data_IF_678410658644
#
_entry.id   IF_678410658644
#
_cell.length_a   1.000
_cell.length_b   1.000
_cell.length_c   1.000
_cell.angle_alpha   90.00
_cell.angle_beta   90.00
_cell.angle_gamma   90.00
#
_symmetry.space_group_name_H-M   'P 1'
#
loop_
_entity.id
_entity.type
_entity.pdbx_description
1 polymer ?
#
# COMPACT_ATOMS: atom_id res chain seq x y z
N UNK A 1 -39.74 28.57 25.30
CA UNK A 1 -39.24 28.36 23.29
C UNK A 1 -38.10 27.24 23.75
N UNK A 2 -38.02 26.23 23.93
CA UNK A 2 -36.63 25.21 24.13
C UNK A 2 -36.25 24.93 22.29
N UNK A 3 -35.04 25.65 22.48
CA UNK A 3 -34.35 25.50 20.99
C UNK A 3 -34.08 24.20 21.02
N UNK A 4 -34.28 23.12 20.31
CA UNK A 4 -33.81 22.14 19.89
C UNK A 4 -32.85 22.15 18.87
N UNK A 5 -31.96 21.86 19.64
CA UNK A 5 -30.29 21.63 18.97
C UNK A 5 -30.54 20.33 18.25
N UNK A 6 -30.38 20.59 16.55
CA UNK A 6 -30.39 19.77 15.33
C UNK A 6 -29.31 18.84 15.79
N UNK A 7 -28.77 17.59 15.78
CA UNK A 7 -27.76 17.09 15.79
C UNK A 7 -27.48 17.08 14.35
N UNK A 8 -26.35 17.22 13.70
CA UNK A 8 -26.04 16.98 12.33
C UNK A 8 -24.68 15.95 12.54
N UNK A 9 -25.51 14.30 12.24
CA UNK A 9 -24.87 13.37 11.94
C UNK A 9 -24.05 13.68 11.03
N UNK A 10 -22.56 13.84 11.47
CA UNK A 10 -21.19 13.43 11.12
C UNK A 10 -21.19 12.78 9.91
N UNK A 11 -21.32 12.02 9.06
CA UNK A 11 -20.66 10.55 8.36
C UNK A 11 -19.74 10.35 9.32
N UNK A 12 -19.95 8.99 9.90
CA UNK A 12 -18.86 7.99 10.43
C UNK A 12 -17.67 8.04 9.30
N UNK A 13 -16.52 8.57 9.98
CA UNK A 13 -14.75 8.86 9.26
C UNK A 13 -14.43 7.44 9.10
N UNK A 14 -15.12 6.50 7.95
CA UNK A 14 -14.47 5.37 7.69
C UNK A 14 -12.90 5.30 8.37
N UNK A 15 -12.28 4.90 9.25
CA UNK A 15 -11.18 4.90 9.57
C UNK A 15 -9.94 3.92 8.59
N UNK A 16 -8.96 4.91 7.62
CA UNK A 16 -8.66 4.02 6.74
C UNK A 16 -7.76 2.95 7.10
N UNK A 17 -7.48 2.96 8.32
CA UNK A 17 -6.13 2.33 8.75
C UNK A 17 -7.00 1.01 9.88
N UNK A 18 -8.50 1.46 10.20
CA UNK A 18 -8.88 0.17 10.54
C UNK A 18 -9.13 -1.05 9.71
N UNK A 19 -8.49 -2.13 10.06
CA UNK A 19 -8.55 -3.38 9.22
C UNK A 19 -9.16 -4.54 10.17
N UNK A 20 -9.97 -5.27 9.30
CA UNK A 20 -10.67 -6.82 9.99
C UNK A 20 -9.24 -7.53 9.99
N UNK A 21 -9.43 -8.60 10.38
CA UNK A 21 -8.86 -10.15 10.82
C UNK A 21 -8.38 -10.19 9.65
N UNK A 22 -8.91 -10.82 8.80
CA UNK A 22 -8.53 -10.82 7.51
C UNK A 22 -7.47 -10.23 6.52
N UNK A 23 -7.72 -8.92 6.50
CA UNK A 23 -6.47 -7.98 6.30
C UNK A 23 -5.49 -7.80 7.25
N UNK A 24 -5.69 -7.97 8.85
CA UNK A 24 -4.77 -7.96 9.35
C UNK A 24 -3.44 -9.07 9.51
N UNK A 25 -4.05 -10.34 9.33
CA UNK A 25 -3.35 -11.55 9.18
C UNK A 25 -2.64 -11.58 7.39
N UNK A 26 -2.84 -10.70 6.87
CA UNK A 26 -2.49 -10.59 5.11
C UNK A 26 -1.36 -9.73 5.48
N UNK A 27 -1.61 -8.80 6.55
CA UNK A 27 -0.84 -8.04 6.45
C UNK A 27 0.87 -8.66 7.42
N UNK A 28 0.46 -9.11 8.23
CA UNK A 28 1.59 -10.09 8.82
C UNK A 28 1.99 -11.21 7.97
N UNK A 29 1.41 -11.67 6.95
CA UNK A 29 2.32 -12.34 6.00
C UNK A 29 2.97 -12.01 5.18
N UNK A 30 2.42 -10.47 4.53
CA UNK A 30 3.18 -9.79 3.48
C UNK A 30 4.70 -9.18 4.38
N UNK A 31 4.25 -8.83 5.53
CA UNK A 31 5.50 -8.31 6.60
C UNK A 31 6.42 -9.92 6.60
N UNK A 32 6.20 -10.85 7.16
CA UNK A 32 7.36 -11.81 6.64
C UNK A 32 7.54 -12.81 5.78
N UNK A 33 6.92 -12.44 5.01
CA UNK A 33 7.39 -12.86 2.91
C UNK A 33 8.42 -11.70 3.16
N UNK A 34 8.13 -10.45 2.97
CA UNK A 34 9.48 -9.31 2.85
C UNK A 34 10.96 -9.53 3.94
N UNK A 35 10.56 -10.60 5.02
CA UNK A 35 11.85 -10.83 5.77
C UNK A 35 12.55 -12.28 5.20
N UNK A 36 11.18 -12.71 4.78
CA UNK A 36 11.57 -14.62 4.67
C UNK A 36 10.92 -14.68 3.10
N UNK A 37 11.79 -14.17 1.80
CA UNK A 37 10.73 -14.28 0.65
C UNK A 37 10.28 -15.43 0.16
N UNK A 38 11.53 -16.84 -0.03
CA UNK A 38 11.60 -18.20 -0.40
C UNK A 38 10.41 -19.02 0.41
N UNK A 39 9.88 -18.65 1.48
CA UNK A 39 9.38 -19.33 2.97
C UNK A 39 8.04 -19.01 2.24
N UNK A 40 7.57 -18.00 1.57
CA UNK A 40 6.26 -17.41 1.56
C UNK A 40 5.64 -16.97 0.25
N UNK A 41 6.64 -17.14 -0.58
CA UNK A 41 6.10 -17.01 -2.07
C UNK A 41 5.14 -18.12 -2.43
N UNK A 42 4.42 -17.50 -3.75
CA UNK A 42 3.23 -18.20 -4.33
C UNK A 42 2.26 -18.48 -3.68
N UNK A 43 1.96 -17.51 -2.19
CA UNK A 43 1.00 -17.59 -1.47
C UNK A 43 -0.35 -16.15 -1.98
N UNK A 44 -1.37 -16.59 -1.76
CA UNK A 44 -1.61 -15.14 -2.11
C UNK A 44 -2.53 -14.88 -0.93
N UNK A 45 -2.99 -13.50 -0.37
CA UNK A 45 -3.27 -13.12 0.52
C UNK A 45 -4.76 -11.95 0.68
N UNK A 46 -5.36 -11.63 0.88
CA UNK A 46 -5.71 -9.87 1.00
C UNK A 46 -5.33 -9.08 2.09
N UNK A 47 -5.09 -8.12 1.95
CA UNK A 47 -4.13 -7.40 2.57
C UNK A 47 -5.14 -5.93 2.21
N UNK A 48 -4.93 -4.34 2.99
CA UNK A 48 -5.26 -3.18 2.50
C UNK A 48 -3.36 -2.78 2.10
N UNK A 49 -3.85 -2.09 1.01
CA UNK A 49 -2.50 -1.64 0.57
C UNK A 49 -2.40 -0.04 0.20
N UNK A 50 -2.08 0.88 0.77
CA UNK A 50 -1.36 2.50 0.51
C UNK A 50 -0.57 2.65 -1.16
N UNK A 51 -0.83 3.01 -1.96
CA UNK A 51 -0.34 3.37 -2.59
C UNK A 51 0.58 4.79 -2.93
N UNK A 52 1.88 4.13 -3.09
CA UNK A 52 3.35 5.34 -2.93
C UNK A 52 3.80 5.33 -4.41
N UNK A 53 3.87 6.56 -4.92
CA UNK A 53 4.75 7.23 -5.96
C UNK A 53 3.85 6.97 -6.94
N UNK A 54 4.23 7.36 -8.20
CA UNK A 54 3.68 7.11 -9.36
C UNK A 54 3.90 5.56 -10.70
N UNK A 55 2.84 5.72 -11.38
CA UNK A 55 2.92 4.46 -12.00
C UNK A 55 4.30 4.47 -12.65
N UNK A 56 5.02 2.58 -12.82
CA UNK A 56 5.57 2.64 -13.76
C UNK A 56 5.10 1.80 -15.43
N UNK A 57 5.23 1.95 -16.56
CA UNK A 57 4.58 0.87 -17.54
C UNK A 57 5.66 0.44 -18.33
N UNK A 58 5.23 1.58 -19.78
CA UNK A 58 6.61 1.19 -20.60
C UNK A 58 8.04 1.11 -20.46
N UNK A 59 8.46 1.68 -19.12
CA UNK A 59 9.85 1.60 -18.27
C UNK A 59 10.40 0.22 -17.86
N UNK A 60 9.54 -0.28 -17.34
CA UNK A 60 9.73 -2.28 -16.52
C UNK A 60 10.30 -2.83 -17.99
N UNK A 61 11.26 -3.62 -17.13
CA UNK A 61 12.17 -5.04 -18.07
C UNK A 61 11.29 -6.11 -18.54
N UNK A 62 11.05 -6.06 -19.79
CA UNK A 62 10.36 -7.08 -20.25
C UNK A 62 10.72 -9.08 -19.49
N UNK A 63 11.94 -9.04 -19.13
CA UNK A 63 12.21 -10.00 -18.70
C UNK A 63 11.98 -10.17 -16.91
N UNK A 64 11.85 -8.64 -16.08
CA UNK A 64 10.89 -9.08 -15.12
C UNK A 64 9.51 -9.19 -15.19
N UNK A 65 8.54 -8.79 -16.33
CA UNK A 65 7.29 -8.67 -16.68
C UNK A 65 7.06 -10.28 -16.54
N UNK A 66 8.15 -10.74 -17.77
CA UNK A 66 7.69 -12.05 -17.80
C UNK A 66 8.19 -13.56 -16.63
N UNK A 67 8.92 -12.86 -15.82
CA UNK A 67 9.54 -14.06 -14.86
C UNK A 67 8.06 -13.49 -13.87
N UNK A 68 7.41 -12.73 -13.45
CA UNK A 68 6.36 -12.48 -12.51
C UNK A 68 5.45 -13.37 -13.05
N UNK A 69 5.36 -13.97 -14.87
CA UNK A 69 4.32 -14.62 -15.48
C UNK A 69 3.32 -13.19 -15.67
N UNK A 70 3.61 -12.01 -16.07
CA UNK A 70 2.61 -11.19 -16.60
C UNK A 70 3.18 -10.62 -17.87
N UNK A 71 1.99 -10.00 -18.62
CA UNK A 71 2.16 -9.45 -19.74
C UNK A 71 3.25 -8.00 -20.43
N UNK A 72 4.27 -8.52 -21.26
CA UNK A 72 4.49 -6.89 -21.37
C UNK A 72 3.80 -6.14 -22.30
N UNK A 73 4.09 -5.39 -22.05
CA UNK A 73 2.78 -3.74 -22.85
C UNK A 73 1.37 -3.71 -22.10
N UNK A 74 1.04 -4.79 -21.00
CA UNK A 74 0.04 -4.63 -20.48
C UNK A 74 0.07 -4.65 -18.50
N UNK A 75 1.13 -4.49 -18.43
CA UNK A 75 1.56 -4.37 -16.59
C UNK A 75 1.97 -3.15 -16.40
N UNK A 76 1.71 -2.80 -15.68
CA UNK A 76 1.56 -1.88 -14.55
C UNK A 76 2.86 -2.06 -13.27
N UNK A 77 3.58 -1.00 -12.34
CA UNK A 77 3.82 -1.45 -11.38
C UNK A 77 4.00 0.19 -10.44
N UNK A 78 3.43 0.12 -8.80
CA UNK A 78 3.58 1.10 -8.09
C UNK A 78 4.46 0.57 -7.13
N UNK A 79 4.85 1.74 -6.29
CA UNK A 79 4.84 1.60 -4.82
C UNK A 79 3.70 1.54 -3.56
N UNK A 80 3.78 0.37 -2.76
CA UNK A 80 3.07 0.16 -2.07
C UNK A 80 3.60 0.16 -0.48
N UNK A 81 2.75 0.52 0.84
CA UNK A 81 3.13 0.39 1.93
C UNK A 81 1.86 -0.68 2.35
N UNK A 82 2.16 -1.56 3.08
CA UNK A 82 1.21 -2.51 3.90
C UNK A 82 0.71 -1.69 4.98
N UNK A 83 -0.49 -1.48 5.20
CA UNK A 83 -1.80 -1.45 6.38
C UNK A 83 -1.82 -2.89 7.25
N UNK A 84 -2.13 -2.25 8.30
CA UNK A 84 -2.37 -3.35 9.35
C UNK A 84 -1.25 -4.14 10.52
N UNK A 85 -0.43 -4.27 9.28
CA UNK A 85 0.90 -5.33 9.51
C UNK A 85 1.13 -4.50 11.30
N UNK A 86 2.20 -5.54 11.78
CA UNK A 86 2.72 -5.30 13.11
C UNK A 86 4.60 -5.06 13.29
N UNK A 87 4.53 -4.38 12.05
CA UNK A 87 5.59 -2.87 11.79
C UNK A 87 6.95 -3.80 12.12
N UNK A 88 7.34 -5.14 11.26
CA UNK A 88 8.37 -6.39 11.33
C UNK A 88 8.95 -5.73 10.45
N UNK A 89 8.98 -4.77 9.49
CA UNK A 89 9.72 -3.69 8.71
C UNK A 89 10.20 -2.70 8.41
N UNK A 90 11.27 -2.52 8.39
CA UNK A 90 12.00 -0.90 8.50
C UNK A 90 11.57 0.07 8.17
N UNK A 91 12.20 1.26 8.81
CA UNK A 91 11.29 2.57 8.15
C UNK A 91 11.64 2.68 6.56
N UNK A 92 10.56 2.76 5.50
CA UNK A 92 10.81 2.94 4.07
C UNK A 92 10.22 1.60 3.50
N UNK A 93 9.69 0.46 4.05
CA UNK A 93 8.47 -0.52 4.25
C UNK A 93 8.03 -0.77 2.92
N UNK A 94 7.98 -0.14 1.69
CA UNK A 94 7.11 -0.20 0.51
C UNK A 94 7.47 -1.50 -0.39
N UNK A 95 6.65 -1.86 -1.29
CA UNK A 95 6.90 -3.00 -2.12
C UNK A 95 6.44 -2.72 -3.29
N UNK A 96 7.27 -3.37 -4.69
CA UNK A 96 6.93 -3.06 -5.79
C UNK A 96 5.58 -4.09 -5.61
N UNK A 97 4.13 -3.07 -6.05
CA UNK A 97 2.91 -3.74 -6.59
C UNK A 97 3.13 -4.14 -8.35
N UNK A 98 2.95 -4.96 -8.40
CA UNK A 98 2.70 -5.25 -10.41
C UNK A 98 0.78 -5.44 -10.41
N UNK A 99 0.67 -4.78 -11.51
CA UNK A 99 -1.23 -4.98 -12.07
C UNK A 99 -1.19 -5.60 -13.20
N UNK A 100 -1.53 -6.50 -13.99
CA UNK A 100 -1.71 -6.64 -15.96
C UNK A 100 -3.00 -6.60 -16.16
N UNK A 101 -3.32 -6.80 -17.00
CA UNK A 101 -4.84 -6.44 -17.68
C UNK A 101 -5.80 -5.60 -17.17
N UNK A 102 -7.01 -6.12 -17.23
CA UNK A 102 -8.32 -5.66 -16.24
C UNK A 102 -7.33 -4.95 -14.85
N UNK A 103 -7.33 -5.83 -14.14
CA UNK A 103 -7.27 -5.45 -12.76
C UNK A 103 -5.93 -4.08 -12.85
N UNK A 104 -5.08 -3.98 -13.87
CA UNK A 104 -4.07 -3.21 -14.31
C UNK A 104 -5.05 -1.57 -14.14
N UNK A 105 -6.14 -1.82 -15.39
CA UNK A 105 -7.14 -0.70 -15.69
C UNK A 105 -7.94 0.01 -14.72
N UNK A 106 -8.26 -0.98 -13.61
CA UNK A 106 -9.08 -0.58 -12.67
C UNK A 106 -8.24 0.12 -11.62
N UNK A 107 -7.11 -0.40 -11.80
CA UNK A 107 -6.06 0.12 -10.39
C UNK A 107 -5.83 1.56 -11.11
N UNK A 108 -5.27 2.07 -12.64
CA UNK A 108 -5.41 3.13 -13.07
C UNK A 108 -6.37 4.00 -12.98
N UNK A 109 -7.69 3.46 -13.31
CA UNK A 109 -9.05 4.16 -12.68
C UNK A 109 -9.53 5.13 -11.88
N UNK A 110 -9.01 4.00 -10.23
CA UNK A 110 -8.68 4.66 -9.12
C UNK A 110 -7.70 5.83 -8.86
N UNK A 111 -6.53 5.68 -9.73
CA UNK A 111 -5.92 7.11 -9.93
C UNK A 111 -6.21 7.85 -10.20
N UNK A 112 -6.44 7.83 -11.71
CA UNK A 112 -7.23 9.20 -12.48
C UNK A 112 -8.77 9.68 -12.31
N UNK A 113 -9.11 8.92 -11.11
CA UNK A 113 -10.35 9.91 -10.90
C UNK A 113 -10.21 10.41 -9.78
N UNK A 114 -8.97 10.03 -9.23
CA UNK A 114 -8.31 10.87 -7.85
C UNK A 114 -6.76 12.02 -7.93
N UNK A 115 -6.56 12.68 -7.10
CA UNK A 115 -5.32 13.67 -7.67
C UNK A 115 -4.48 12.57 -7.87
N UNK A 116 -4.60 11.83 -8.38
CA UNK A 116 -2.81 10.55 -8.67
C UNK A 116 -3.02 9.50 -8.07
N UNK A 117 -2.07 8.75 -7.97
CA UNK A 117 -2.26 7.33 -7.04
C UNK A 117 -1.83 7.67 -5.36
N UNK A 118 -1.23 8.58 -5.62
CA UNK A 118 -0.42 9.00 -4.02
C UNK A 118 -1.50 8.72 -2.81
N UNK A 119 -1.19 8.09 -1.90
CA UNK A 119 -1.97 8.18 -0.69
C UNK A 119 -3.60 7.55 -1.15
N UNK A 120 -3.33 6.87 -2.20
CA UNK A 120 -5.01 5.80 -2.43
C UNK A 120 -4.86 4.74 -2.00
N UNK A 121 -5.75 4.31 -0.97
CA UNK A 121 -6.07 3.03 -0.31
C UNK A 121 -6.80 1.83 -0.93
N UNK A 122 -6.29 0.80 -1.13
CA UNK A 122 -7.36 -0.27 -1.49
C UNK A 122 -7.23 -1.45 -0.94
N UNK A 123 -8.08 -2.18 -0.60
CA UNK A 123 -8.39 -3.63 -0.02
C UNK A 123 -8.47 -4.43 -1.02
N UNK A 124 -7.46 -5.32 -1.05
CA UNK A 124 -7.18 -6.44 -2.84
C UNK A 124 -6.82 -7.80 -2.17
N UNK A 125 -7.00 -8.55 -3.00
CA UNK A 125 -6.15 -9.61 -3.10
C UNK A 125 -4.28 -9.74 -3.89
N UNK A 126 -3.41 -10.38 -3.24
CA UNK A 126 -2.19 -10.02 -3.75
C UNK A 126 -1.58 -11.54 -3.84
N UNK A 127 -0.53 -11.98 -4.81
CA UNK A 127 0.02 -12.79 -4.74
C UNK A 127 1.72 -12.51 -4.55
N UNK A 128 1.97 -13.17 -3.62
CA UNK A 128 3.84 -12.99 -3.31
C UNK A 128 4.76 -12.96 -4.17
N UNK A 129 5.87 -12.48 -4.34
CA UNK A 129 6.43 -13.04 -5.78
C UNK A 129 7.85 -12.94 -5.39
N UNK A 130 8.73 -13.80 -5.44
CA UNK A 130 10.19 -13.82 -5.15
C UNK A 130 11.28 -14.38 -6.55
N UNK A 131 11.19 -13.36 -7.18
CA UNK A 131 11.90 -13.77 -9.13
C UNK A 131 12.85 -12.88 -9.23
N UNK A 132 14.12 -13.53 -10.05
CA UNK A 132 14.89 -12.82 -10.69
C UNK A 132 14.43 -11.35 -11.53
N UNK A 133 15.36 -10.35 -11.07
CA UNK A 133 15.36 -9.18 -11.69
C UNK A 133 16.57 -8.43 -12.29
N UNK A 134 16.80 -8.17 -13.12
CA UNK A 134 17.83 -7.21 -14.10
C UNK A 134 18.32 -6.34 -13.05
N UNK A 135 19.36 -6.34 -12.90
CA UNK A 135 19.98 -4.13 -12.27
C UNK A 135 19.90 -3.40 -13.48
N UNK A 136 19.49 -2.61 -13.17
CA UNK A 136 19.78 -1.60 -14.52
C UNK A 136 21.07 -1.13 -14.79
N UNK A 137 22.27 -1.21 -14.00
CA UNK A 137 23.49 -0.50 -13.83
C UNK A 137 24.51 -1.41 -14.19
N UNK A 138 24.34 -2.94 -14.11
CA UNK A 138 24.99 -4.04 -14.17
C UNK A 138 24.95 -5.01 -14.90
N UNK A 139 23.19 -5.53 -15.58
CA UNK A 139 22.11 -6.13 -15.81
C UNK A 139 23.17 -7.71 -15.18
N UNK A 140 23.48 -7.69 -14.16
CA UNK A 140 23.28 -8.60 -12.86
C UNK A 140 22.01 -9.03 -12.46
N UNK A 141 21.69 -10.29 -12.53
CA UNK A 141 20.40 -10.75 -11.86
C UNK A 141 19.97 -10.90 -10.40
N UNK A 142 19.49 -10.27 -9.51
CA UNK A 142 18.77 -10.41 -8.15
C UNK A 142 17.89 -10.63 -8.13
N UNK A 143 17.80 -11.47 -6.89
CA UNK A 143 16.27 -11.72 -6.44
C UNK A 143 15.58 -10.76 -5.52
N UNK A 144 14.22 -10.27 -6.41
CA UNK A 144 13.37 -9.10 -5.87
C UNK A 144 11.93 -9.41 -5.70
N UNK A 145 11.63 -9.18 -4.16
CA UNK A 145 10.12 -10.04 -3.26
C UNK A 145 9.63 -8.46 -3.77
N UNK A 146 7.98 -9.02 -4.63
CA UNK A 146 7.35 -7.91 -4.60
C UNK A 146 5.88 -8.59 -4.45
N UNK A 147 5.10 -8.09 -4.99
CA UNK A 147 3.53 -8.63 -5.19
C UNK A 147 3.07 -8.19 -6.23
N UNK A 148 1.98 -9.13 -6.93
CA UNK A 148 0.98 -8.70 -8.04
C UNK A 148 0.12 -8.80 -6.98
N UNK A 149 -0.76 -7.87 -8.08
CA UNK A 149 -2.48 -7.83 -7.68
C UNK A 149 -3.38 -8.74 -8.44
N UNK A 150 -3.61 -9.48 -7.67
CA UNK A 150 -4.80 -10.37 -8.18
C UNK A 150 -6.46 -9.72 -8.57
N UNK A 151 -6.68 -8.94 -7.59
CA UNK A 151 -7.94 -8.41 -7.72
C UNK A 151 -8.27 -7.24 -6.67
N UNK A 152 -8.36 -6.47 -7.06
CA UNK A 152 -9.29 -4.99 -6.06
C UNK A 152 -10.77 -5.49 -5.59
N UNK A 153 -10.60 -5.78 -4.02
CA UNK A 153 -12.02 -5.92 -3.17
C UNK A 153 -12.60 -4.61 -3.36
N UNK A 154 -11.77 -3.38 -2.69
CA UNK A 154 -12.74 -2.41 -2.73
C UNK A 154 -11.55 -1.23 -2.82
N UNK A 155 -12.07 0.25 -2.74
CA UNK A 155 -11.55 1.18 -2.45
C UNK A 155 -11.55 2.31 -1.58
N UNK A 156 -11.04 1.75 -0.51
CA UNK A 156 -10.83 2.11 1.25
C UNK A 156 -11.19 3.99 0.87
N UNK A 157 -10.51 4.67 0.28
CA UNK A 157 -10.23 6.30 0.41
C UNK A 157 -9.08 6.81 -0.49
N UNK A 158 -8.83 7.61 -0.17
CA UNK A 158 -7.61 8.76 -0.06
C UNK A 158 -6.73 9.46 0.96
N UNK A 159 -6.02 9.19 1.93
CA UNK A 159 -5.24 9.71 2.73
C UNK A 159 -4.68 11.17 1.90
N UNK A 160 -5.51 11.86 2.80
CA UNK A 160 -5.08 13.28 2.78
C UNK A 160 -4.13 13.27 3.72
N UNK A 161 -3.24 13.36 4.33
CA UNK A 161 -2.46 13.83 5.62
C UNK A 161 -2.98 14.53 6.31
N UNK A 162 -4.52 14.55 6.76
CA UNK A 162 -5.28 15.57 8.26
C UNK A 162 -5.54 14.13 9.12
N UNK A 163 -4.34 14.18 9.35
CA UNK A 163 -5.12 12.72 10.54
C UNK A 163 -2.97 12.59 11.42
N UNK A 164 -2.55 12.97 11.04
CA UNK A 164 -0.46 13.09 11.65
C UNK A 164 -0.77 14.34 12.64
N UNK A 165 -1.31 14.07 13.85
CA UNK A 165 -0.67 14.59 14.85
C UNK A 165 0.27 14.11 15.14
N UNK A 166 1.97 14.20 14.61
CA UNK A 166 2.62 13.44 15.48
C UNK A 166 3.00 13.29 16.31
N UNK A 167 2.39 11.75 16.97
CA UNK A 167 2.69 11.09 17.77
C UNK A 167 4.05 10.79 17.96
N UNK A 168 5.03 12.03 17.52
CA UNK A 168 6.38 11.82 17.50
C UNK A 168 6.78 13.09 18.14
N UNK A 169 7.08 13.80 18.78
CA UNK A 169 7.17 14.92 20.03
C UNK A 169 6.56 15.89 20.15
N UNK A 170 5.50 15.57 21.18
CA UNK A 170 5.62 16.52 22.43
C UNK A 170 7.13 16.45 23.05
N UNK A 171 7.64 17.54 22.40
CA UNK A 171 9.04 17.82 22.69
C UNK A 171 8.57 18.45 24.34
N UNK A 172 9.65 18.59 25.59
CA UNK A 172 9.37 18.52 26.56
C UNK A 172 9.10 19.64 26.87
N UNK A 173 9.55 20.87 26.01
CA UNK A 173 9.22 22.33 25.30
C UNK A 173 7.87 23.14 25.35
N UNK A 174 6.92 22.25 24.81
CA UNK A 174 5.31 21.78 25.34
C UNK A 174 4.84 22.02 26.44
N UNK A 175 5.49 21.00 27.16
CA UNK A 175 4.58 21.03 28.51
C UNK A 175 5.42 21.75 29.39
N UNK A 176 6.75 22.68 29.43
CA UNK A 176 7.09 23.71 29.96
C UNK A 176 6.24 25.07 29.82
N UNK A 177 6.04 24.92 28.57
CA UNK A 177 5.36 26.19 28.40
C UNK A 177 3.93 26.06 28.91
N UNK A 178 3.55 25.46 29.25
CA UNK A 178 2.02 24.75 29.29
C UNK A 178 1.27 25.35 30.96
N UNK A 179 2.51 25.15 31.69
CA UNK A 179 2.56 25.03 33.14
C UNK A 179 3.70 26.17 33.96
N UNK A 180 3.71 27.62 33.45
CA UNK A 180 4.05 29.07 33.57
C UNK A 180 3.13 29.95 33.53
N UNK A 181 1.96 29.66 33.53
CA UNK A 181 0.69 30.98 33.67
C UNK A 181 0.85 30.14 35.62
#
# INVERSE_FOLDING_TARGET
MSEEQTYIELPERNNLYEVDEELEEGAKLCEKFLLLPDRYKDRETKVRLMLRNKFCGWTLKDELVVSLGLTVGDTVSVEVSIIGGPGLISENGDVDLFACGDVANSLLDIACSNKGPENCIVDCKVRLTYEKAPITSSNKLVFKASVVLEEIIDFVGVDDGFGRVDRARSSLADFVLANLQ
#
